data_IF_709447672893
#
_entry.id   IF_709447672893
#
_cell.length_a   1.000
_cell.length_b   1.000
_cell.length_c   1.000
_cell.angle_alpha   90.00
_cell.angle_beta   90.00
_cell.angle_gamma   90.00
#
_symmetry.space_group_name_H-M   'P 1'
#
loop_
_entity.id
_entity.type
_entity.pdbx_description
1 polymer ?
#
# COMPACT_ATOMS: atom_id res chain seq x y z
N UNK A 1 -8.06 -8.16 1.62
CA UNK A 1 -7.15 -6.81 1.30
C UNK A 1 -5.82 -7.17 0.40
N UNK A 2 -4.92 -8.42 0.92
CA UNK A 2 -3.89 -8.52 0.66
C UNK A 2 -4.27 -8.58 -1.43
N UNK A 3 -4.50 -9.35 -2.02
CA UNK A 3 -4.79 -10.12 -3.21
C UNK A 3 -4.95 -8.66 -3.94
N UNK A 4 -6.26 -7.67 -3.37
CA UNK A 4 -6.69 -6.79 -3.94
C UNK A 4 -4.77 -5.57 -4.38
N UNK A 5 -4.65 -5.71 -3.05
CA UNK A 5 -3.20 -4.67 -2.90
C UNK A 5 -2.29 -4.94 -3.68
N UNK A 6 -1.90 -6.48 -4.32
CA UNK A 6 -1.44 -6.68 -5.29
C UNK A 6 -1.74 -6.72 -6.68
N UNK A 7 -3.13 -6.38 -6.69
CA UNK A 7 -3.74 -6.53 -8.33
C UNK A 7 -2.98 -4.94 -8.29
N UNK A 8 -3.96 -4.02 -7.32
CA UNK A 8 -3.60 -2.31 -7.50
C UNK A 8 -2.06 -2.28 -7.86
N UNK A 9 -1.45 -2.66 -7.16
CA UNK A 9 0.33 -3.05 -7.23
C UNK A 9 0.71 -3.31 -8.98
N UNK A 10 0.04 -4.10 -9.37
CA UNK A 10 0.26 -5.02 -10.77
C UNK A 10 -0.47 -3.27 -11.99
N UNK A 11 -1.62 -2.97 -11.25
CA UNK A 11 -2.22 -2.56 -12.38
C UNK A 11 -1.59 -1.19 -12.73
N UNK A 12 -1.08 -0.35 -11.15
CA UNK A 12 -0.44 0.69 -11.19
C UNK A 12 1.23 0.41 -11.79
N UNK A 13 1.84 -1.04 -12.24
CA UNK A 13 2.83 -1.14 -12.73
C UNK A 13 4.19 -0.57 -11.23
N UNK A 14 3.29 -0.95 -10.40
CA UNK A 14 4.61 -0.51 -9.06
C UNK A 14 4.83 -1.63 -8.06
N UNK A 15 6.37 -1.33 -7.55
CA UNK A 15 6.78 -2.80 -6.92
C UNK A 15 5.96 -1.83 -5.59
N UNK A 16 6.45 -3.23 -4.65
CA UNK A 16 6.17 -2.35 -3.08
C UNK A 16 7.24 -1.37 -2.68
N UNK A 17 8.13 -1.53 -3.11
CA UNK A 17 9.41 -0.61 -2.62
C UNK A 17 9.36 0.65 -3.28
N UNK A 18 8.85 0.73 -4.37
CA UNK A 18 8.71 1.74 -5.70
C UNK A 18 7.34 2.75 -4.43
N UNK A 19 6.28 1.86 -4.04
CA UNK A 19 5.27 2.51 -3.71
C UNK A 19 5.95 2.67 -1.98
N UNK A 20 6.42 2.23 -1.29
CA UNK A 20 7.03 2.59 0.29
C UNK A 20 8.00 4.11 0.14
N UNK A 21 8.69 4.06 -1.47
CA UNK A 21 9.47 5.26 -1.26
C UNK A 21 8.03 6.30 -1.80
N UNK A 22 7.47 6.05 -2.49
CA UNK A 22 6.19 7.40 -3.07
C UNK A 22 5.97 7.47 -1.76
N UNK A 23 5.22 6.84 -0.98
CA UNK A 23 4.39 7.02 0.46
C UNK A 23 4.95 7.60 1.16
N UNK A 24 6.48 7.23 1.42
CA UNK A 24 7.55 7.80 2.32
C UNK A 24 7.09 7.11 3.76
N UNK A 25 7.29 5.96 3.28
CA UNK A 25 6.95 4.72 4.73
C UNK A 25 7.80 4.28 4.73
N UNK A 26 8.38 2.70 5.44
CA UNK A 26 9.33 2.22 5.37
C UNK A 26 8.84 0.58 4.35
N UNK A 27 9.79 0.16 3.76
CA UNK A 27 9.50 -0.65 3.21
C UNK A 27 8.35 -2.14 3.86
N UNK A 28 9.87 -2.46 5.02
CA UNK A 28 8.83 -3.67 5.77
C UNK A 28 7.60 -2.98 6.42
N UNK A 29 7.33 -1.65 6.59
CA UNK A 29 5.46 -1.48 6.66
C UNK A 29 5.06 -2.33 5.32
N UNK A 30 5.00 -1.82 4.82
CA UNK A 30 4.27 -2.26 3.65
C UNK A 30 4.55 -3.94 3.27
N UNK A 31 5.86 -4.77 3.51
CA UNK A 31 5.74 -6.16 3.73
C UNK A 31 4.37 -6.62 4.82
N UNK A 32 4.69 -5.73 6.13
CA UNK A 32 3.84 -6.08 7.14
C UNK A 32 2.34 -5.85 6.63
N UNK A 33 1.83 -5.02 5.42
CA UNK A 33 0.14 -5.17 5.28
C UNK A 33 -0.08 -6.59 4.73
N UNK A 34 0.51 -7.51 4.29
CA UNK A 34 0.28 -8.93 4.28
C UNK A 34 -0.66 -9.70 5.66
N UNK A 35 0.65 -9.41 7.09
CA UNK A 35 0.51 -10.05 8.16
C UNK A 35 0.09 -9.28 9.42
N UNK A 36 0.20 -8.22 8.98
CA UNK A 36 -0.33 -6.71 10.51
C UNK A 36 -1.13 -5.99 10.17
N UNK A 37 -1.72 -5.21 11.28
CA UNK A 37 -3.41 -3.89 10.77
C UNK A 37 -2.15 -3.20 10.33
N UNK A 38 -2.16 -2.11 9.41
CA UNK A 38 -1.17 -1.19 9.49
C UNK A 38 -2.28 -0.22 9.83
N UNK A 39 -1.36 0.91 10.41
CA UNK A 39 -2.19 2.27 10.96
C UNK A 39 -2.80 3.06 10.11
N UNK A 40 -3.68 3.44 10.47
CA UNK A 40 -4.90 4.17 9.49
C UNK A 40 -3.53 5.60 8.78
N UNK A 41 -3.08 5.85 9.19
CA UNK A 41 -2.05 6.88 9.07
C UNK A 41 -1.41 6.14 7.72
N UNK A 42 -0.24 5.31 7.87
CA UNK A 42 -0.10 5.01 7.07
C UNK A 42 -0.67 4.14 5.71
N UNK A 43 -1.79 3.03 6.06
CA UNK A 43 -3.05 3.44 5.30
C UNK A 43 -3.30 4.49 3.97
N UNK A 44 -3.39 5.34 4.60
CA UNK A 44 -3.67 6.43 4.37
C UNK A 44 -2.75 7.07 3.45
N UNK A 45 -1.52 6.86 3.37
CA UNK A 45 0.03 7.32 2.56
C UNK A 45 -0.16 5.81 1.77
N UNK A 46 -0.54 5.32 1.67
CA UNK A 46 -0.41 4.27 0.69
C UNK A 46 -1.34 4.14 -0.11
N UNK A 47 -2.96 4.81 0.03
CA UNK A 47 -3.64 4.54 -0.68
C UNK A 47 -3.15 6.54 -1.45
N UNK A 48 -2.78 7.22 -1.00
CA UNK A 48 -2.50 8.83 -1.72
C UNK A 48 -1.04 8.44 -2.37
N UNK A 49 -0.44 7.30 -2.25
CA UNK A 49 0.79 7.23 -3.10
C UNK A 49 0.31 6.10 -4.74
N UNK A 50 -0.62 5.37 -3.67
CA UNK A 50 -1.38 4.86 -5.44
C UNK A 50 -2.23 5.46 -6.03
N UNK A 51 -2.88 6.24 -5.58
CA UNK A 51 -3.98 7.45 -6.24
C UNK A 51 -4.97 6.52 -5.97
N UNK A 52 -5.61 5.99 -4.86
CA UNK A 52 -6.52 5.01 -4.58
C UNK A 52 -7.30 5.27 -3.53
N UNK A 53 -8.86 5.17 -3.59
CA UNK A 53 -9.57 5.62 -2.25
C UNK A 53 -8.85 4.46 -1.39
N UNK A 54 -9.26 4.82 -0.36
CA UNK A 54 -9.45 4.08 1.17
C UNK A 54 -9.81 2.92 1.41
N UNK A 55 -11.02 2.74 0.71
CA UNK A 55 -12.45 2.14 0.53
C UNK A 55 -11.99 0.81 -0.53
N UNK A 56 -10.81 0.85 -1.85
CA UNK A 56 -10.64 -0.05 -2.05
C UNK A 56 -9.43 -1.31 -1.38
N UNK A 57 -9.36 -0.69 0.16
CA UNK A 57 -8.64 -1.61 1.07
C UNK A 57 -9.59 -2.16 1.94
N UNK A 58 -10.79 -1.69 1.57
CA UNK A 58 -12.10 -2.64 2.65
C UNK A 58 -12.16 -4.01 2.55
#
# INVERSE_FOLDING_TARGET
MWNKFKHLLIEKGMTQKALAEKAGISPNTIRNIKTERISFKNMCKIADALEVSLDEFR
#
